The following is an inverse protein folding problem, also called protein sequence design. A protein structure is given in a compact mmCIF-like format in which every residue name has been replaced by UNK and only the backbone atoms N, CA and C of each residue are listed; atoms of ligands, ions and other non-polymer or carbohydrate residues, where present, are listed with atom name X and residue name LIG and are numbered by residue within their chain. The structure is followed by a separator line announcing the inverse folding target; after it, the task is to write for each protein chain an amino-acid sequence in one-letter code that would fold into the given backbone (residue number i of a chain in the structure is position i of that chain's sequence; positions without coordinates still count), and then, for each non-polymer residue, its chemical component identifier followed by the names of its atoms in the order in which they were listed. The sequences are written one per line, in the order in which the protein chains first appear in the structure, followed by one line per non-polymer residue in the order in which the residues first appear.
data_IF_576659456488
#
_entry.id   IF_576659456488
#
_cell.length_a   1.000
_cell.length_b   1.000
_cell.length_c   1.000
_cell.angle_alpha   90.00
_cell.angle_beta   90.00
_cell.angle_gamma   90.00
#
_symmetry.space_group_name_H-M   'P 1'
#
loop_
_entity.id
_entity.type
_entity.pdbx_description
1 polymer ?
#
# COMPACT_ATOMS: atom_id res chain seq x y z
N UNK A 1 20.36 50.48 -59.18
CA UNK A 1 19.30 51.19 -59.08
C UNK A 1 17.83 50.23 -58.10
N UNK A 2 17.62 49.65 -58.49
CA UNK A 2 16.52 48.31 -58.71
C UNK A 2 17.11 47.59 -56.98
N UNK A 3 18.23 47.20 -57.04
CA UNK A 3 18.86 46.05 -55.83
C UNK A 3 18.37 47.28 -54.59
N UNK A 4 19.28 48.34 -54.60
CA UNK A 4 19.74 49.31 -53.13
C UNK A 4 18.40 49.35 -53.21
N UNK A 5 17.36 49.68 -53.77
CA UNK A 5 15.80 50.09 -53.37
C UNK A 5 14.64 49.22 -52.36
N UNK A 6 15.55 47.74 -52.84
CA UNK A 6 14.87 46.14 -52.45
C UNK A 6 16.09 46.42 -51.18
N UNK A 7 17.35 46.44 -51.30
CA UNK A 7 17.72 46.48 -49.65
C UNK A 7 16.93 47.12 -48.69
N UNK A 8 17.04 48.32 -49.22
CA UNK A 8 15.85 49.54 -48.43
C UNK A 8 14.59 49.34 -47.60
N UNK A 9 14.02 48.66 -49.17
CA UNK A 9 12.67 48.06 -48.41
C UNK A 9 12.27 47.01 -47.59
N UNK A 10 13.60 45.92 -47.73
CA UNK A 10 13.55 45.20 -46.56
C UNK A 10 13.84 45.48 -45.81
N UNK A 11 15.04 46.31 -45.23
CA UNK A 11 15.32 46.93 -44.11
C UNK A 11 14.25 47.55 -43.26
N UNK A 12 13.50 48.09 -44.26
CA UNK A 12 12.32 49.22 -43.19
C UNK A 12 11.14 48.07 -42.93
N UNK A 13 11.09 47.26 -43.82
CA UNK A 13 9.96 45.99 -43.15
C UNK A 13 10.28 45.03 -42.04
N UNK A 14 11.78 45.07 -42.32
CA UNK A 14 11.85 44.06 -41.21
C UNK A 14 11.73 44.80 -39.24
N UNK A 15 12.40 46.09 -39.77
CA UNK A 15 12.26 47.12 -38.90
C UNK A 15 10.53 47.42 -38.22
N UNK A 16 9.73 47.22 -38.94
CA UNK A 16 8.42 47.50 -38.91
C UNK A 16 7.83 46.17 -38.05
N UNK A 17 8.27 44.77 -38.20
CA UNK A 17 7.81 43.94 -37.37
C UNK A 17 8.89 44.10 -36.32
N UNK A 18 9.86 45.02 -36.27
CA UNK A 18 10.25 44.70 -34.88
C UNK A 18 10.07 45.68 -34.10
N UNK A 19 9.06 46.56 -33.99
CA UNK A 19 8.56 47.45 -33.57
C UNK A 19 7.35 47.09 -33.20
N UNK A 20 6.50 45.95 -34.11
CA UNK A 20 5.31 44.97 -33.47
C UNK A 20 5.23 44.69 -32.68
N UNK A 21 6.80 43.20 -32.48
CA UNK A 21 6.94 42.65 -31.63
C UNK A 21 7.37 43.64 -30.12
N UNK A 22 7.66 44.34 -30.42
CA UNK A 22 8.40 45.37 -29.08
C UNK A 22 7.35 45.97 -28.66
N UNK A 23 6.32 46.32 -29.67
CA UNK A 23 4.74 46.78 -28.91
C UNK A 23 4.00 45.88 -28.49
N UNK A 24 3.95 44.20 -28.90
CA UNK A 24 3.36 43.46 -28.23
C UNK A 24 3.36 43.25 -26.53
N UNK A 25 5.03 43.22 -26.75
CA UNK A 25 5.80 43.14 -25.51
C UNK A 25 5.45 43.82 -24.66
N UNK A 26 5.68 45.59 -24.75
CA UNK A 26 5.06 46.28 -24.22
C UNK A 26 3.96 46.56 -23.70
N UNK A 27 2.64 46.24 -24.52
CA UNK A 27 1.41 45.91 -23.83
C UNK A 27 1.18 45.21 -23.30
N UNK A 28 1.84 43.88 -23.13
CA UNK A 28 1.35 42.89 -22.28
C UNK A 28 3.04 42.92 -20.94
N UNK A 29 3.76 43.89 -20.71
CA UNK A 29 4.02 44.25 -19.74
C UNK A 29 3.57 43.66 -18.12
N UNK A 30 2.02 44.00 -17.71
CA UNK A 30 1.64 43.26 -16.54
C UNK A 30 0.96 42.25 -16.82
N UNK A 31 0.96 41.37 -17.86
CA UNK A 31 -0.48 40.38 -17.95
C UNK A 31 0.53 39.41 -17.31
N UNK A 32 0.18 38.74 -16.62
CA UNK A 32 0.28 37.74 -15.69
C UNK A 32 1.09 36.10 -16.58
N UNK A 33 2.10 35.53 -16.44
CA UNK A 33 2.69 34.91 -17.17
C UNK A 33 3.20 34.91 -18.20
N UNK A 34 3.41 36.20 -19.15
CA UNK A 34 3.39 36.43 -19.82
C UNK A 34 4.98 36.42 -20.33
N UNK A 35 5.51 35.78 -21.98
CA UNK A 35 6.42 35.46 -22.29
C UNK A 35 6.95 36.09 -22.96
N UNK A 36 7.84 36.97 -23.12
CA UNK A 36 8.30 38.08 -24.11
C UNK A 36 8.83 37.25 -25.22
N UNK A 37 8.78 37.92 -26.64
CA UNK A 37 9.02 37.57 -27.93
C UNK A 37 10.33 38.19 -28.64
N UNK A 38 10.88 37.93 -29.30
CA UNK A 38 12.70 38.75 -29.79
C UNK A 38 12.55 38.18 -31.49
N UNK A 39 12.48 39.11 -31.77
CA UNK A 39 13.02 38.25 -33.67
C UNK A 39 14.01 38.09 -33.82
N UNK A 40 14.76 37.36 -34.81
CA UNK A 40 15.79 37.01 -35.05
C UNK A 40 16.12 37.19 -36.67
N UNK A 41 17.08 37.79 -37.16
CA UNK A 41 17.28 38.90 -38.25
C UNK A 41 18.07 38.15 -39.24
N UNK A 42 17.91 37.82 -40.16
CA UNK A 42 19.02 36.87 -41.42
C UNK A 42 19.64 37.85 -42.55
N UNK A 43 20.93 37.55 -42.96
CA UNK A 43 20.64 38.55 -44.61
C UNK A 43 20.07 37.59 -45.46
N UNK A 44 19.81 38.14 -46.57
CA UNK A 44 19.60 37.54 -47.96
C UNK A 44 20.51 36.96 -48.41
N UNK A 45 20.30 35.82 -49.24
CA UNK A 45 21.84 35.22 -50.36
C UNK A 45 22.17 36.59 -51.16
N UNK A 46 23.47 37.26 -50.91
CA UNK A 46 24.23 37.83 -51.52
C UNK A 46 24.12 37.46 -53.13
N UNK A 47 24.36 38.56 -53.59
CA UNK A 47 24.43 38.39 -55.20
C UNK A 47 26.19 38.01 -55.91
N UNK A 48 26.79 37.18 -56.23
CA UNK A 48 28.11 36.85 -56.23
C UNK A 48 27.94 37.07 -58.17
N UNK A 49 29.01 38.55 -57.84
CA UNK A 49 29.20 39.11 -59.62
C UNK A 49 30.56 38.69 -60.07
N UNK A 50 31.54 38.27 -58.81
CA UNK A 50 33.26 38.16 -59.57
C UNK A 50 33.49 36.96 -58.51
N UNK A 51 33.78 35.53 -58.46
CA UNK A 51 34.24 34.36 -57.98
C UNK A 51 35.95 35.02 -57.59
N UNK A 52 36.11 34.63 -56.15
CA UNK A 52 37.23 34.58 -55.61
C UNK A 52 38.40 34.48 -56.41
N UNK A 53 39.57 34.76 -57.38
CA UNK A 53 40.81 34.52 -58.02
C UNK A 53 42.53 34.60 -56.97
N UNK A 54 42.67 33.26 -56.73
CA UNK A 54 44.02 33.22 -56.51
C UNK A 54 44.77 33.77 -57.50
N UNK A 55 46.43 33.83 -56.63
CA UNK A 55 47.64 34.96 -57.23
C UNK A 55 48.12 34.12 -58.51
N UNK A 56 48.32 34.17 -59.45
CA UNK A 56 48.89 33.68 -60.58
C UNK A 56 49.77 34.45 -61.62
N UNK A 57 50.91 34.30 -62.41
CA UNK A 57 51.45 34.45 -63.14
C UNK A 57 52.23 35.98 -62.70
N UNK A 58 52.71 36.06 -61.63
CA UNK A 58 52.76 37.52 -60.83
C UNK A 58 52.16 38.42 -60.93
N UNK A 59 51.15 37.96 -60.73
CA UNK A 59 50.03 39.17 -60.35
C UNK A 59 48.99 38.60 -58.98
N UNK A 60 48.63 39.36 -58.15
CA UNK A 60 48.18 39.43 -57.01
C UNK A 60 46.78 38.77 -57.09
N UNK A 61 45.98 38.07 -56.06
CA UNK A 61 45.13 37.57 -55.96
C UNK A 61 43.84 38.88 -56.02
N UNK A 62 42.60 38.19 -56.29
CA UNK A 62 41.53 38.77 -56.49
C UNK A 62 40.13 39.00 -55.69
N UNK A 63 39.67 39.14 -54.39
CA UNK A 63 38.49 39.66 -54.04
C UNK A 63 37.40 39.01 -54.72
N UNK A 64 35.93 37.65 -54.07
CA UNK A 64 34.79 37.95 -54.43
C UNK A 64 34.12 39.32 -54.53
N UNK A 65 34.12 39.86 -55.67
CA UNK A 65 32.38 40.86 -55.56
C UNK A 65 31.15 40.63 -55.48
N UNK A 66 30.47 40.53 -54.24
CA UNK A 66 29.31 39.81 -53.72
C UNK A 66 28.57 41.46 -53.17
N UNK A 67 27.27 41.20 -53.80
CA UNK A 67 26.23 42.62 -53.36
C UNK A 67 25.41 41.84 -52.39
N UNK A 68 24.52 42.74 -50.95
CA UNK A 68 24.16 41.81 -50.44
C UNK A 68 22.83 42.13 -51.09
N UNK A 69 21.58 41.51 -50.58
CA UNK A 69 20.27 41.56 -51.22
C UNK A 69 19.44 42.14 -49.99
N UNK A 70 20.08 42.73 -49.05
CA UNK A 70 19.45 43.25 -47.94
C UNK A 70 18.93 41.90 -46.72
N UNK A 71 18.33 42.41 -45.71
CA UNK A 71 18.02 41.21 -44.55
C UNK A 71 16.33 40.93 -44.43
N UNK A 72 16.41 39.88 -43.99
CA UNK A 72 15.10 39.26 -43.56
C UNK A 72 14.63 38.86 -41.33
N UNK A 73 13.39 38.67 -41.45
CA UNK A 73 13.36 38.14 -40.64
C UNK A 73 13.26 36.17 -40.31
N UNK A 74 14.20 35.50 -39.54
CA UNK A 74 14.62 34.46 -39.78
C UNK A 74 13.16 33.35 -39.10
N UNK A 75 12.85 34.08 -37.40
CA UNK A 75 12.50 33.61 -36.56
C UNK A 75 12.12 34.85 -35.68
N UNK A 76 10.80 33.90 -34.96
CA UNK A 76 10.48 34.75 -33.56
C UNK A 76 10.56 33.60 -32.49
N UNK A 77 11.33 33.73 -31.73
CA UNK A 77 11.65 33.29 -30.11
C UNK A 77 11.20 33.74 -29.19
N UNK A 78 10.19 32.64 -28.52
CA UNK A 78 9.64 32.86 -26.99
C UNK A 78 10.65 32.99 -25.65
N UNK A 79 11.30 33.69 -25.32
CA UNK A 79 11.63 34.14 -23.99
C UNK A 79 11.33 33.47 -22.73
N UNK A 80 11.45 32.22 -22.51
CA UNK A 80 10.63 31.14 -21.34
C UNK A 80 11.64 31.73 -20.08
N UNK A 81 12.58 32.47 -19.96
CA UNK A 81 12.99 32.97 -18.64
C UNK A 81 12.24 33.23 -17.53
N UNK A 82 12.48 33.02 -16.07
CA UNK A 82 11.71 33.18 -14.52
C UNK A 82 11.62 34.87 -14.37
N UNK A 83 10.48 35.03 -14.49
CA UNK A 83 10.35 36.57 -14.05
C UNK A 83 9.85 36.88 -12.40
N UNK A 84 9.88 38.08 -11.81
CA UNK A 84 9.47 38.76 -10.35
C UNK A 84 8.40 38.18 -10.26
N UNK A 85 8.55 37.24 -8.90
CA UNK A 85 7.40 36.82 -8.36
C UNK A 85 7.05 38.28 -7.19
N UNK A 86 5.70 38.32 -7.04
CA UNK A 86 4.77 38.97 -6.60
C UNK A 86 4.05 38.64 -5.65
N UNK A 87 3.80 38.89 -4.38
CA UNK A 87 3.42 38.32 -3.83
C UNK A 87 1.50 38.98 -3.44
N UNK A 88 0.53 37.70 -3.43
CA UNK A 88 -0.59 38.09 -3.79
C UNK A 88 -1.87 37.83 -2.12
N UNK A 89 -2.67 38.44 -1.63
CA UNK A 89 -3.38 37.68 -0.48
C UNK A 89 -4.13 36.43 -0.78
N UNK A 90 -4.22 36.17 -1.77
CA UNK A 90 -5.31 34.62 -2.52
C UNK A 90 -4.82 33.50 -2.52
N UNK A 91 -5.42 32.78 -1.41
CA UNK A 91 -4.70 31.60 -1.55
C UNK A 91 -4.59 30.85 -2.58
N UNK A 92 -5.31 31.17 -3.59
CA UNK A 92 -5.64 30.00 -4.61
C UNK A 92 -4.79 30.84 -5.99
N UNK A 93 -3.98 31.71 -5.41
CA UNK A 93 -3.42 31.92 -6.71
C UNK A 93 -1.52 31.60 -6.49
N UNK A 94 -1.61 30.99 -7.63
CA UNK A 94 -0.20 30.49 -7.43
C UNK A 94 0.72 30.55 -8.30
N UNK A 95 2.37 30.76 -8.25
CA UNK A 95 3.37 30.54 -9.29
C UNK A 95 4.66 29.48 -8.87
N UNK A 96 4.46 28.54 -10.15
CA UNK A 96 5.48 27.99 -10.16
C UNK A 96 7.21 28.57 -10.52
N UNK A 97 7.84 28.30 -9.63
CA UNK A 97 9.49 28.39 -9.53
C UNK A 97 10.30 28.10 -10.35
N UNK A 98 10.89 28.15 -11.42
CA UNK A 98 11.42 27.38 -12.32
C UNK A 98 11.19 27.01 -13.69
N UNK A 99 12.10 26.45 -14.31
CA UNK A 99 11.80 27.08 -15.63
C UNK A 99 11.41 25.79 -16.66
N UNK A 100 10.33 25.41 -17.79
CA UNK A 100 9.98 24.23 -18.18
C UNK A 100 8.67 23.87 -17.52
N UNK A 101 8.29 24.53 -16.61
CA UNK A 101 7.00 23.71 -16.09
C UNK A 101 5.73 24.85 -16.10
N UNK A 102 4.74 23.67 -16.38
CA UNK A 102 3.24 25.28 -17.03
C UNK A 102 2.44 24.03 -15.86
N UNK A 103 1.19 24.93 -15.91
CA UNK A 103 0.17 24.10 -15.54
C UNK A 103 -1.02 23.61 -16.67
N UNK A 104 -1.53 22.75 -16.40
CA UNK A 104 -2.09 21.80 -17.40
C UNK A 104 -4.36 22.48 -17.29
N UNK A 105 -4.85 23.17 -17.97
CA UNK A 105 -5.41 23.01 -17.98
C UNK A 105 -6.52 22.72 -19.29
N UNK A 106 -8.09 22.60 -18.98
CA UNK A 106 -8.75 21.63 -19.52
C UNK A 106 -10.24 22.20 -19.82
N UNK A 107 -11.13 22.54 -21.17
CA UNK A 107 -12.50 23.41 -20.87
C UNK A 107 -13.54 22.31 -20.51
N UNK A 108 -13.09 20.52 -20.62
CA UNK A 108 -13.75 19.42 -19.99
C UNK A 108 -14.93 19.24 -21.70
N UNK A 109 -14.47 19.82 -22.67
CA UNK A 109 -14.99 19.61 -24.24
C UNK A 109 -14.19 19.33 -25.23
N UNK A 110 -12.89 19.78 -25.17
CA UNK A 110 -11.98 19.52 -25.98
C UNK A 110 -11.47 18.13 -25.39
N UNK A 111 -10.19 17.48 -26.42
CA UNK A 111 -10.28 16.09 -25.83
C UNK A 111 -8.17 16.27 -25.84
N UNK A 112 -8.02 17.77 -25.95
CA UNK A 112 -6.75 18.40 -25.56
C UNK A 112 -6.28 19.32 -24.37
N UNK A 113 -5.49 18.91 -23.60
CA UNK A 113 -5.18 19.69 -22.57
C UNK A 113 -4.01 20.82 -23.09
N UNK A 114 -4.53 22.04 -21.88
CA UNK A 114 -3.67 23.17 -22.56
C UNK A 114 -2.84 23.61 -21.22
N UNK A 115 -2.10 24.37 -21.87
CA UNK A 115 -0.44 25.01 -20.92
C UNK A 115 -0.56 26.43 -20.82
N UNK A 116 -0.46 26.46 -19.55
CA UNK A 116 -0.77 28.01 -19.07
C UNK A 116 0.25 28.08 -18.20
N UNK A 117 1.28 29.51 -17.77
CA UNK A 117 2.02 30.26 -16.30
C UNK A 117 1.19 30.65 -15.76
N UNK A 118 0.22 31.11 -15.94
CA UNK A 118 -1.32 32.40 -15.30
C UNK A 118 -1.58 30.94 -14.07
N UNK A 119 -1.31 31.40 -13.29
CA UNK A 119 -1.93 30.78 -11.96
C UNK A 119 -2.68 31.48 -10.78
N UNK A 120 -3.69 32.44 -11.72
CA UNK A 120 -4.74 33.13 -10.69
C UNK A 120 -6.02 31.96 -11.62
N UNK A 121 -6.38 31.24 -10.03
CA UNK A 121 -7.25 30.35 -10.05
C UNK A 121 -8.17 30.55 -8.98
N UNK A 122 -9.84 30.28 -9.41
CA UNK A 122 -10.84 30.29 -8.41
C UNK A 122 -12.06 28.69 -8.44
N UNK A 123 -12.39 28.60 -7.40
CA UNK A 123 -13.67 27.78 -7.66
C UNK A 123 -15.05 28.40 -8.12
N UNK A 124 -15.29 27.18 -8.80
CA UNK A 124 -16.20 27.85 -9.65
C UNK A 124 -17.63 26.69 -8.43
N UNK A 125 -18.95 27.43 -8.21
CA UNK A 125 -20.35 26.78 -8.05
C UNK A 125 -20.01 25.13 -7.76
N UNK A 126 -19.55 24.53 -8.87
CA UNK A 126 -19.23 23.48 -8.70
C UNK A 126 -18.64 23.13 -7.89
N UNK A 127 -17.68 23.36 -7.11
CA UNK A 127 -16.16 23.31 -6.27
C UNK A 127 -15.02 22.72 -7.55
N UNK A 128 -15.03 22.65 -8.87
CA UNK A 128 -13.83 22.90 -9.78
C UNK A 128 -13.04 23.91 -9.40
N UNK A 129 -11.74 23.52 -9.27
CA UNK A 129 -10.88 24.55 -9.74
C UNK A 129 -10.49 25.40 -11.34
N UNK A 130 -10.62 26.53 -10.85
CA UNK A 130 -11.19 27.11 -12.72
C UNK A 130 -10.10 28.14 -13.08
N UNK A 131 -9.52 28.92 -14.05
CA UNK A 131 -8.53 29.65 -14.47
C UNK A 131 -9.98 31.31 -14.74
N UNK A 132 -9.46 31.98 -14.99
CA UNK A 132 -10.55 33.57 -14.99
C UNK A 132 -11.12 32.84 -16.71
N UNK A 133 -10.66 32.15 -17.29
CA UNK A 133 -11.32 32.02 -18.67
C UNK A 133 -12.23 30.78 -18.29
N UNK A 134 -12.45 30.13 -17.04
CA UNK A 134 -12.97 29.14 -16.90
C UNK A 134 -12.62 27.50 -17.35
N UNK A 135 -11.74 27.70 -18.06
CA UNK A 135 -10.42 26.29 -17.71
C UNK A 135 -10.21 26.14 -16.12
N UNK A 136 -10.95 24.44 -16.46
CA UNK A 136 -10.57 23.78 -15.29
C UNK A 136 -8.92 23.16 -15.24
N UNK A 137 -8.59 23.58 -14.04
CA UNK A 137 -7.31 23.35 -13.75
C UNK A 137 -6.86 21.36 -13.69
N UNK A 138 -6.22 20.90 -14.21
CA UNK A 138 -6.28 19.48 -14.59
C UNK A 138 -5.12 19.05 -13.03
N UNK A 139 -5.68 18.06 -12.85
CA UNK A 139 -4.67 17.19 -11.29
C UNK A 139 -5.33 15.50 -10.75
N UNK A 140 -4.89 15.33 -10.51
CA UNK A 140 -5.36 14.41 -9.16
C UNK A 140 -6.34 14.73 -8.30
N UNK A 141 -7.21 14.11 -8.28
CA UNK A 141 -8.72 14.08 -7.19
C UNK A 141 -8.75 13.22 -5.92
N UNK A 142 -8.82 13.55 -4.96
CA UNK A 142 -8.89 12.80 -3.82
C UNK A 142 -9.70 11.20 -3.92
N UNK A 143 -9.41 10.14 -3.67
CA UNK A 143 -9.49 9.02 -3.85
C UNK A 143 -10.78 8.49 -3.19
N UNK A 144 -12.01 8.68 -3.42
CA UNK A 144 -13.38 8.17 -2.48
C UNK A 144 -13.58 6.94 -2.59
N UNK A 145 -14.25 6.19 -1.57
CA UNK A 145 -14.74 5.13 -1.58
C UNK A 145 -15.89 4.91 -2.36
N UNK A 146 -15.91 4.12 -3.30
CA UNK A 146 -17.50 3.67 -3.82
C UNK A 146 -18.80 3.45 -3.39
N UNK A 147 -18.80 3.42 -1.81
CA UNK A 147 -19.93 2.40 -1.17
C UNK A 147 -20.35 3.91 0.08
N UNK A 148 -19.32 4.16 0.39
CA UNK A 148 -19.84 5.29 1.52
C UNK A 148 -19.82 7.13 0.98
N UNK A 149 -18.87 7.16 -0.30
CA UNK A 149 -18.76 8.27 -0.62
C UNK A 149 -17.21 8.90 0.00
N UNK A 150 -16.29 8.60 1.08
CA UNK A 150 -15.93 9.24 1.94
C UNK A 150 -14.14 9.16 1.28
N UNK A 151 -14.07 9.88 1.74
CA UNK A 151 -12.21 10.36 1.87
C UNK A 151 -11.42 9.39 2.18
N UNK A 152 -10.54 8.72 1.16
CA UNK A 152 -9.51 7.31 1.75
C UNK A 152 -8.31 8.04 2.01
N UNK A 153 -8.54 7.72 3.30
CA UNK A 153 -7.06 8.34 4.38
C UNK A 153 -5.86 6.75 3.77
N UNK A 154 -4.58 7.51 3.85
CA UNK A 154 -3.48 6.90 4.40
C UNK A 154 -3.09 6.50 6.08
N UNK A 155 -2.32 6.19 6.31
CA UNK A 155 -1.52 5.26 7.83
C UNK A 155 -1.24 6.49 8.54
N UNK A 156 -1.62 7.60 8.03
CA UNK A 156 -0.69 8.81 8.87
C UNK A 156 -1.90 10.00 8.48
N UNK A 157 -2.85 9.64 8.26
CA UNK A 157 -4.49 10.11 8.49
C UNK A 157 -4.42 11.42 7.33
N UNK A 158 -3.58 10.86 5.88
CA UNK A 158 -3.38 12.04 5.22
C UNK A 158 -4.41 11.63 3.89
N UNK A 159 -5.07 12.29 3.33
CA UNK A 159 -5.90 11.72 1.97
C UNK A 159 -5.10 11.25 1.00
N UNK A 160 -5.15 10.27 0.18
CA UNK A 160 -4.67 9.47 -0.60
C UNK A 160 -4.99 10.12 -2.02
N UNK A 161 -4.33 10.30 -2.54
CA UNK A 161 -4.03 10.83 -4.22
C UNK A 161 -3.35 9.46 -4.92
N UNK A 162 -4.24 9.12 -6.21
CA UNK A 162 -3.49 7.95 -6.98
C UNK A 162 -2.88 9.35 -8.51
N UNK A 163 -0.88 9.01 -8.58
CA UNK A 163 -1.15 9.95 -9.58
C UNK A 163 -1.08 8.78 -10.62
N UNK A 164 -1.39 7.45 -10.70
CA UNK A 164 -1.29 7.28 -12.17
C UNK A 164 -2.71 6.75 -12.76
N UNK A 165 -3.81 7.47 -11.94
CA UNK A 165 -4.94 7.76 -12.48
C UNK A 165 -4.81 8.60 -13.71
N UNK A 166 -5.26 8.81 -14.88
CA UNK A 166 -5.35 10.28 -15.95
C UNK A 166 -6.04 11.18 -15.02
N UNK A 167 -5.12 12.48 -16.04
CA UNK A 167 -5.31 13.78 -15.03
C UNK A 167 -7.12 14.19 -15.26
N UNK A 168 -7.72 14.71 -14.33
CA UNK A 168 -8.86 15.08 -14.21
C UNK A 168 -9.33 16.73 -13.92
N UNK A 169 -10.31 17.17 -14.17
CA UNK A 169 -10.31 18.46 -12.98
C UNK A 169 -10.70 18.46 -12.01
N UNK A 170 -9.79 19.27 -11.23
CA UNK A 170 -9.45 19.03 -9.62
C UNK A 170 -10.63 19.41 -9.28
N UNK A 171 -11.42 18.92 -7.95
CA UNK A 171 -12.67 19.04 -7.61
C UNK A 171 -12.38 19.51 -6.02
N UNK A 172 -12.90 19.92 -5.69
CA UNK A 172 -13.52 19.96 -3.86
C UNK A 172 -14.57 20.71 -3.52
N UNK A 173 -14.90 19.45 -3.30
CA UNK A 173 -16.62 19.48 -2.61
C UNK A 173 -16.84 20.29 -1.54
N UNK A 174 -17.70 21.26 -1.69
CA UNK A 174 -18.24 22.26 -0.68
C UNK A 174 -19.18 21.09 0.34
N UNK A 175 -19.29 21.71 1.63
CA UNK A 175 -19.94 20.86 2.50
C UNK A 175 -19.61 19.52 2.42
N UNK A 176 -18.75 18.85 2.42
CA UNK A 176 -17.98 17.61 2.95
C UNK A 176 -18.06 17.27 3.71
N UNK A 177 -19.17 16.17 4.55
CA UNK A 177 -18.87 15.52 5.67
C UNK A 177 -17.59 14.81 6.06
N UNK A 178 -16.81 14.94 7.32
CA UNK A 178 -15.87 14.21 7.54
C UNK A 178 -16.37 13.07 8.49
N UNK A 179 -16.66 12.03 8.25
CA UNK A 179 -17.00 10.95 9.28
C UNK A 179 -16.07 10.70 10.41
N UNK A 180 -16.45 10.82 11.47
CA UNK A 180 -16.23 9.91 12.90
C UNK A 180 -15.11 9.07 12.83
N UNK A 181 -13.79 9.11 13.26
CA UNK A 181 -13.15 7.97 13.25
C UNK A 181 -13.17 7.75 14.68
N UNK A 182 -13.33 5.76 14.73
CA UNK A 182 -13.47 5.49 16.26
C UNK A 182 -11.88 5.41 16.95
N UNK A 183 -11.83 5.64 18.11
CA UNK A 183 -10.24 5.62 18.62
C UNK A 183 -9.65 4.17 18.52
N UNK A 184 -8.89 4.20 18.06
CA UNK A 184 -8.03 2.78 17.64
C UNK A 184 -6.75 2.62 18.76
N UNK A 185 -6.05 3.99 19.06
CA UNK A 185 -5.71 3.91 20.82
C UNK A 185 -5.49 4.80 21.03
N UNK A 186 -5.14 4.34 22.68
CA UNK A 186 -5.20 4.92 23.83
C UNK A 186 -4.07 4.66 24.13
N UNK A 187 -3.18 5.52 24.09
CA UNK A 187 -2.00 5.60 25.22
C UNK A 187 -1.92 6.29 26.23
N UNK A 188 -1.87 5.65 27.14
CA UNK A 188 -1.83 6.15 28.97
C UNK A 188 -0.52 6.22 29.63
N UNK A 189 0.01 6.79 29.88
CA UNK A 189 1.10 7.02 31.15
C UNK A 189 0.53 7.68 32.82
N UNK A 190 0.95 7.22 33.67
CA UNK A 190 0.95 7.70 34.84
C UNK A 190 2.34 7.19 35.58
N UNK A 191 2.75 8.04 36.59
CA UNK A 191 3.58 7.64 37.45
C UNK A 191 2.91 6.86 38.72
N UNK A 192 3.44 5.64 39.17
CA UNK A 192 2.80 4.76 40.30
C UNK A 192 3.57 5.29 41.46
N UNK A 193 2.95 4.77 42.50
CA UNK A 193 3.47 5.16 43.80
C UNK A 193 4.42 4.11 44.29
N UNK A 194 5.09 3.86 44.72
CA UNK A 194 6.12 3.00 44.58
C UNK A 194 6.06 1.85 45.83
N UNK A 195 5.42 2.87 46.85
CA UNK A 195 5.03 2.38 48.29
C UNK A 195 3.29 1.59 48.67
N UNK A 196 2.54 1.65 47.32
CA UNK A 196 1.12 1.42 47.79
C UNK A 196 1.05 -0.45 47.68
N UNK A 197 0.69 -0.81 48.24
CA UNK A 197 0.31 -2.22 48.22
C UNK A 197 -0.65 -2.68 47.24
N UNK A 198 -0.03 -3.38 46.10
CA UNK A 198 -0.85 -3.62 45.00
C UNK A 198 -2.31 -4.54 45.56
N UNK A 199 -3.36 -3.43 45.48
CA UNK A 199 -4.79 -4.43 45.33
C UNK A 199 -4.82 -5.35 44.13
N UNK A 200 -4.01 -6.03 44.06
CA UNK A 200 -4.86 -7.70 43.21
C UNK A 200 -6.00 -7.58 43.99
N UNK A 201 -6.78 -7.19 43.20
CA UNK A 201 -8.47 -8.46 42.79
C UNK A 201 -7.99 -9.04 41.70
N UNK A 202 -7.61 -9.71 41.46
CA UNK A 202 -7.65 -10.82 40.06
C UNK A 202 -8.59 -10.88 39.68
N UNK A 203 -9.64 -10.13 39.06
CA UNK A 203 -10.77 -10.58 37.97
C UNK A 203 -10.27 -11.76 37.02
N UNK A 204 -10.42 -12.96 37.72
CA UNK A 204 -10.36 -14.51 37.41
C UNK A 204 -11.57 -14.56 35.86
N UNK A 205 -11.34 -14.06 34.73
CA UNK A 205 -12.42 -14.58 34.38
C UNK A 205 -11.62 -16.13 33.53
N UNK A 206 -12.11 -17.37 33.94
CA UNK A 206 -12.37 -18.15 33.71
C UNK A 206 -12.72 -18.30 32.26
N UNK A 207 -11.70 -18.58 31.21
CA UNK A 207 -12.08 -18.90 29.83
C UNK A 207 -10.69 -20.25 29.75
N UNK A 208 -11.54 -21.54 29.39
CA UNK A 208 -11.28 -22.42 28.88
C UNK A 208 -11.15 -22.78 27.72
N UNK A 209 -9.42 -23.09 27.41
CA UNK A 209 -8.52 -23.42 26.68
C UNK A 209 -8.62 -24.47 26.17
N UNK A 210 -9.55 -25.11 24.85
CA UNK A 210 -9.17 -26.28 24.26
C UNK A 210 -8.08 -26.68 23.28
N UNK A 211 -7.29 -28.11 23.63
CA UNK A 211 -6.53 -28.94 22.45
C UNK A 211 -7.43 -29.24 21.21
N UNK A 212 -7.41 -28.93 20.36
CA UNK A 212 -7.03 -29.25 18.78
C UNK A 212 -6.10 -30.06 18.01
N UNK A 213 -6.59 -31.45 17.23
CA UNK A 213 -5.81 -31.42 16.27
C UNK A 213 -5.75 -31.01 15.16
N UNK A 214 -4.95 -30.87 14.13
CA UNK A 214 -4.38 -29.93 13.40
C UNK A 214 -5.24 -30.39 12.54
N UNK A 215 -5.20 -31.61 12.04
CA UNK A 215 -6.11 -32.21 10.41
C UNK A 215 -7.34 -32.69 11.18
N UNK A 216 -8.61 -32.85 10.97
CA UNK A 216 -9.13 -34.08 11.28
C UNK A 216 -8.71 -35.40 10.93
N UNK A 217 -8.56 -35.98 11.87
CA UNK A 217 -8.14 -37.26 11.52
C UNK A 217 -9.22 -38.38 10.71
N UNK A 218 -9.32 -38.17 9.63
CA UNK A 218 -9.71 -38.52 8.92
C UNK A 218 -10.47 -38.42 7.58
N UNK A 219 -10.36 -37.27 6.95
CA UNK A 219 -10.75 -37.02 5.44
C UNK A 219 -10.39 -37.46 4.26
N UNK A 220 -10.84 -38.88 3.95
CA UNK A 220 -11.21 -39.73 2.86
C UNK A 220 -11.11 -41.29 3.39
N UNK A 221 -11.59 -41.79 2.45
CA UNK A 221 -12.61 -43.29 2.10
C UNK A 221 -12.53 -44.04 3.65
N UNK A 222 -12.29 -43.81 5.08
CA UNK A 222 -13.07 -44.73 6.05
C UNK A 222 -13.28 -43.39 6.86
N UNK A 223 -14.68 -43.22 7.46
CA UNK A 223 -14.65 -42.02 8.39
C UNK A 223 -14.49 -43.16 9.77
N UNK A 224 -13.54 -42.35 10.76
CA UNK A 224 -12.85 -42.55 11.82
C UNK A 224 -13.78 -42.76 12.97
N UNK A 225 -14.45 -44.45 13.10
CA UNK A 225 -15.04 -45.11 13.79
C UNK A 225 -14.38 -45.73 15.40
N UNK A 226 -15.06 -44.37 15.97
CA UNK A 226 -14.36 -44.71 17.25
C UNK A 226 -15.00 -45.39 18.76
N UNK A 227 -16.08 -46.18 18.06
CA UNK A 227 -16.26 -47.43 18.86
C UNK A 227 -15.75 -48.51 18.25
N UNK A 228 -15.09 -48.56 17.01
CA UNK A 228 -14.63 -50.25 16.54
C UNK A 228 -13.08 -50.17 17.39
N UNK A 229 -12.99 -51.39 17.22
CA UNK A 229 -11.41 -51.47 17.67
C UNK A 229 -10.34 -51.20 16.76
N UNK A 230 -9.20 -51.01 17.61
CA UNK A 230 -8.01 -50.00 17.00
C UNK A 230 -7.96 -50.18 15.18
N UNK A 231 -7.70 -51.71 15.04
CA UNK A 231 -7.72 -52.09 13.84
C UNK A 231 -8.56 -51.64 12.48
N UNK A 232 -9.68 -51.67 13.23
CA UNK A 232 -10.72 -51.14 12.84
C UNK A 232 -11.54 -49.55 12.36
N UNK A 233 -11.06 -48.96 13.49
CA UNK A 233 -11.33 -47.85 13.81
C UNK A 233 -10.37 -46.58 13.39
N UNK A 234 -9.82 -47.13 12.07
CA UNK A 234 -9.65 -46.01 10.67
C UNK A 234 -8.43 -45.00 10.83
N UNK A 235 -7.49 -45.58 11.84
CA UNK A 235 -6.14 -45.04 11.88
C UNK A 235 -5.41 -45.63 10.65
N UNK A 236 -4.10 -44.72 10.32
CA UNK A 236 -3.09 -45.06 9.59
C UNK A 236 -2.12 -46.13 10.19
N UNK A 237 -2.13 -46.58 11.09
CA UNK A 237 -1.38 -48.12 12.46
C UNK A 237 -2.64 -47.82 13.65
N UNK A 238 -2.39 -49.15 13.46
CA UNK A 238 -2.86 -49.70 15.14
C UNK A 238 -2.05 -48.68 16.17
N UNK A 239 -2.90 -47.61 17.10
CA UNK A 239 -1.76 -47.23 18.25
C UNK A 239 -1.48 -47.93 19.28
N UNK A 240 -0.25 -47.65 20.01
CA UNK A 240 0.14 -48.87 20.63
C UNK A 240 0.82 -47.73 21.69
N UNK A 241 1.21 -48.33 22.90
CA UNK A 241 2.60 -48.04 23.86
C UNK A 241 1.59 -47.07 25.03
N UNK A 242 2.03 -45.94 25.47
CA UNK A 242 1.49 -45.30 26.80
C UNK A 242 1.38 -43.90 27.02
N UNK A 243 0.33 -43.55 27.18
CA UNK A 243 0.06 -42.02 26.75
C UNK A 243 0.04 -41.92 28.12
N UNK A 244 0.27 -40.46 28.76
CA UNK A 244 0.14 -39.88 29.73
C UNK A 244 -0.47 -38.19 29.72
N UNK A 245 -1.52 -38.15 30.54
CA UNK A 245 -1.70 -36.55 30.63
C UNK A 245 -2.34 -36.28 31.87
N UNK A 246 -1.09 -35.06 32.42
CA UNK A 246 -1.29 -34.21 33.43
C UNK A 246 -0.65 -35.55 34.75
N UNK A 247 0.04 -36.80 34.24
CA UNK A 247 0.39 -37.15 34.99
C UNK A 247 -0.19 -38.92 35.68
N UNK A 248 -1.17 -38.91 34.71
CA UNK A 248 -2.53 -40.15 35.11
C UNK A 248 -2.03 -40.93 33.68
N UNK A 249 -1.81 -41.88 33.53
CA UNK A 249 -1.22 -42.86 32.54
C UNK A 249 -2.23 -44.31 31.96
N UNK A 250 -2.27 -43.84 30.63
CA UNK A 250 -3.48 -45.17 30.11
C UNK A 250 -2.33 -45.73 28.97
N UNK A 251 -2.50 -47.02 29.15
CA UNK A 251 -1.83 -47.99 28.07
C UNK A 251 -3.14 -48.07 26.99
N UNK A 252 -2.36 -48.40 25.77
CA UNK A 252 -3.12 -48.35 24.56
C UNK A 252 -2.10 -49.77 24.11
N UNK A 253 -2.81 -50.67 23.42
CA UNK A 253 -2.73 -52.20 22.84
C UNK A 253 -2.25 -53.10 24.06
N UNK A 254 -1.71 -54.40 23.42
CA UNK A 254 -1.45 -55.01 24.04
C UNK A 254 -2.29 -55.74 25.91
N UNK A 255 -1.69 -56.91 25.95
CA UNK A 255 -2.53 -57.39 26.97
C UNK A 255 -2.86 -56.64 27.93
N UNK A 256 -4.41 -56.22 28.51
CA UNK A 256 -4.49 -54.89 29.76
C UNK A 256 -4.54 -53.71 29.05
N UNK A 257 -4.30 -53.31 27.60
CA UNK A 257 -4.77 -51.61 27.18
C UNK A 257 -5.87 -51.74 26.59
N UNK A 258 -6.51 -50.45 26.38
CA UNK A 258 -7.40 -50.08 26.00
C UNK A 258 -7.76 -50.09 24.32
N UNK A 259 -8.90 -51.46 24.65
CA UNK A 259 -8.89 -51.57 23.07
C UNK A 259 -9.73 -50.89 21.72
N UNK A 260 -10.16 -50.26 22.19
CA UNK A 260 -10.71 -49.08 21.36
C UNK A 260 -10.58 -47.17 21.59
N UNK A 261 -10.67 -46.32 21.00
CA UNK A 261 -10.76 -45.03 20.92
C UNK A 261 -11.79 -44.80 21.97
N UNK A 262 -12.77 -45.34 21.69
CA UNK A 262 -14.14 -44.67 22.82
C UNK A 262 -14.03 -45.07 24.33
N UNK A 263 -13.57 -46.10 24.05
CA UNK A 263 -13.21 -46.65 25.75
C UNK A 263 -11.71 -46.14 26.73
N UNK A 264 -10.80 -45.93 25.85
CA UNK A 264 -10.10 -44.71 25.85
C UNK A 264 -10.00 -43.75 26.26
N UNK A 265 -11.33 -42.72 25.87
CA UNK A 265 -11.69 -41.38 25.51
C UNK A 265 -12.37 -41.64 27.01
N UNK A 266 -13.35 -42.79 27.39
CA UNK A 266 -13.97 -42.57 28.38
C UNK A 266 -13.28 -42.79 29.62
N UNK A 267 -11.88 -43.39 29.35
CA UNK A 267 -11.20 -44.37 30.88
C UNK A 267 -10.49 -42.37 31.22
N UNK A 268 -10.40 -42.28 30.10
CA UNK A 268 -10.03 -40.21 30.38
C UNK A 268 -10.49 -39.64 31.37
N UNK A 269 -11.97 -39.68 30.49
CA UNK A 269 -13.07 -38.44 31.21
C UNK A 269 -13.43 -38.99 32.31
N UNK A 270 -13.22 -40.35 32.78
CA UNK A 270 -13.14 -40.89 34.12
C UNK A 270 -12.29 -40.56 35.12
N UNK A 271 -10.78 -40.08 34.87
CA UNK A 271 -9.88 -39.89 35.70
C UNK A 271 -9.45 -38.83 35.96
N UNK A 272 -10.08 -38.63 37.19
CA UNK A 272 -9.58 -37.46 38.28
C UNK A 272 -8.63 -37.00 38.23
N UNK A 273 -7.66 -37.40 38.06
CA UNK A 273 -5.70 -37.39 38.17
C UNK A 273 -5.39 -36.83 36.47
N UNK A 274 -6.15 -36.95 35.49
CA UNK A 274 -6.09 -36.43 34.08
C UNK A 274 -6.81 -34.66 34.08
N UNK A 275 -7.98 -34.75 34.95
CA UNK A 275 -8.06 -33.28 34.66
C UNK A 275 -8.67 -32.99 33.51
N UNK A 276 -8.89 -33.80 32.97
CA UNK A 276 -9.22 -33.35 31.06
C UNK A 276 -10.88 -33.98 30.82
N UNK A 277 -11.30 -33.73 29.74
CA UNK A 277 -12.31 -34.23 29.06
C UNK A 277 -11.85 -34.52 27.93
N UNK A 278 -11.95 -35.37 26.68
CA UNK A 278 -10.95 -35.83 25.90
C UNK A 278 -12.63 -36.27 24.59
N UNK A 279 -12.46 -35.56 24.00
CA UNK A 279 -14.05 -35.19 23.14
C UNK A 279 -13.49 -35.54 21.54
N UNK A 280 -14.49 -36.70 20.38
CA UNK A 280 -13.98 -36.38 19.36
C UNK A 280 -15.70 -36.14 18.30
N UNK A 281 -15.39 -34.59 17.65
CA UNK A 281 -16.58 -34.13 17.28
C UNK A 281 -15.77 -33.65 15.83
N UNK A 282 -16.99 -33.56 14.90
CA UNK A 282 -16.12 -33.38 13.58
C UNK A 282 -14.92 -33.43 12.69
N UNK A 283 -14.47 -34.87 13.00
CA UNK A 283 -13.06 -35.22 12.37
C UNK A 283 -12.43 -35.22 13.59
N UNK A 284 -12.19 -34.58 14.55
CA UNK A 284 -10.95 -34.38 15.21
C UNK A 284 -11.06 -34.39 17.10
N UNK A 285 -10.01 -34.68 17.19
CA UNK A 285 -9.72 -34.49 19.25
C UNK A 285 -9.42 -33.22 19.58
N UNK A 286 -10.35 -33.28 20.50
CA UNK A 286 -10.50 -32.08 21.24
C UNK A 286 -10.29 -32.58 23.05
N UNK A 287 -9.71 -31.84 23.35
CA UNK A 287 -8.92 -32.04 24.77
C UNK A 287 -9.28 -30.84 25.75
N UNK A 288 -10.30 -31.10 26.23
CA UNK A 288 -10.80 -29.51 27.36
C UNK A 288 -9.86 -29.73 28.65
N UNK A 289 -9.38 -29.09 29.29
CA UNK A 289 -9.44 -29.23 30.69
C UNK A 289 -10.84 -28.60 31.97
N UNK A 290 -11.03 -29.68 32.78
CA UNK A 290 -12.23 -29.99 33.36
C UNK A 290 -12.20 -28.20 34.48
N UNK A 291 -10.88 -27.82 34.76
CA UNK A 291 -11.08 -26.74 35.39
C UNK A 291 -10.39 -25.24 34.35
N UNK A 292 -11.49 -24.06 34.36
CA UNK A 292 -10.71 -23.25 33.28
C UNK A 292 -9.11 -22.88 33.79
N UNK A 293 -8.16 -22.60 33.05
CA UNK A 293 -6.57 -22.38 33.51
C UNK A 293 -5.60 -23.46 34.76
N UNK A 294 -6.14 -24.22 33.96
CA UNK A 294 -5.13 -25.51 34.54
C UNK A 294 -4.16 -26.28 32.99
N UNK A 295 -3.08 -26.23 33.37
CA UNK A 295 -1.96 -26.50 32.21
C UNK A 295 -2.44 -28.19 31.85
N UNK A 296 -2.19 -28.47 30.70
CA UNK A 296 -2.06 -29.82 30.13
C UNK A 296 -1.10 -30.41 29.79
N UNK A 297 -0.23 -31.27 30.69
CA UNK A 297 0.95 -32.01 30.33
C UNK A 297 0.61 -33.08 29.21
N UNK A 298 0.79 -33.41 27.76
CA UNK A 298 0.56 -34.55 26.94
C UNK A 298 2.01 -35.06 26.92
N UNK A 299 2.02 -36.82 27.55
CA UNK A 299 3.29 -37.39 26.90
C UNK A 299 2.81 -38.70 26.30
N UNK A 300 3.91 -38.94 25.13
CA UNK A 300 3.39 -40.43 24.99
C UNK A 300 4.80 -41.31 24.97
N UNK A 301 4.68 -42.54 24.74
CA UNK A 301 5.23 -43.16 24.95
C UNK A 301 5.22 -44.71 24.01
N UNK A 302 5.58 -44.13 22.73
CA UNK A 302 4.78 -45.56 21.66
C UNK A 302 5.69 -46.57 21.77
N UNK A 303 5.20 -47.92 21.92
CA UNK A 303 6.18 -49.32 21.86
C UNK A 303 6.67 -49.41 20.27
N UNK A 304 6.03 -48.80 19.33
CA UNK A 304 6.58 -48.76 17.54
C UNK A 304 6.29 -47.11 17.28
N UNK A 305 7.97 -46.81 16.84
CA UNK A 305 7.92 -45.58 16.70
C UNK A 305 6.52 -44.79 15.33
N UNK A 306 5.99 -43.97 15.25
CA UNK A 306 4.98 -43.36 14.60
C UNK A 306 3.47 -44.00 14.71
N UNK A 307 3.46 -45.22 16.48
CA UNK A 307 2.39 -45.80 16.41
C UNK A 307 2.09 -44.95 17.57
N UNK A 308 2.17 -43.72 18.10
CA UNK A 308 1.49 -42.90 18.78
C UNK A 308 0.08 -42.66 18.68
N UNK A 309 -1.00 -42.53 19.62
CA UNK A 309 -3.00 -42.63 19.53
C UNK A 309 -2.27 -40.52 19.46
N UNK A 310 -1.51 -39.87 20.40
CA UNK A 310 -1.51 -38.62 20.27
C UNK A 310 -0.53 -38.23 18.71
N UNK A 311 0.37 -39.06 18.37
CA UNK A 311 1.36 -38.20 17.08
C UNK A 311 0.38 -39.05 16.06
N UNK A 312 -0.53 -39.57 15.76
CA UNK A 312 -1.53 -40.37 15.31
C UNK A 312 -3.01 -39.29 14.26
N UNK A 313 -3.30 -38.71 15.78
CA UNK A 313 -4.32 -37.68 16.29
C UNK A 313 -3.61 -35.90 15.36
N UNK A 314 -2.44 -36.30 15.33
CA UNK A 314 -1.59 -34.92 14.88
C UNK A 314 -1.67 -34.29 15.87
N UNK A 315 -2.06 -34.23 17.64
CA UNK A 315 -1.41 -33.36 18.69
C UNK A 315 -0.13 -33.56 18.89
N UNK A 316 0.31 -32.90 19.24
CA UNK A 316 1.82 -33.11 19.88
C UNK A 316 1.89 -33.22 20.79
N UNK A 317 3.01 -34.35 21.52
CA UNK A 317 3.26 -34.78 22.83
C UNK A 317 5.14 -34.80 23.27
N UNK A 318 4.92 -34.56 24.24
CA UNK A 318 6.20 -34.93 24.48
C UNK A 318 6.70 -36.46 24.85
N UNK A 319 7.94 -36.64 25.59
CA UNK A 319 8.03 -37.69 25.87
C UNK A 319 8.26 -38.07 27.93
N UNK A 320 8.04 -39.02 28.10
CA UNK A 320 8.17 -39.05 29.49
C UNK A 320 8.37 -38.18 30.79
N UNK A 321 10.50 -37.91 30.06
CA UNK A 321 11.35 -37.43 30.34
C UNK A 321 11.13 -35.59 30.54
N UNK A 322 10.34 -35.29 29.17
CA UNK A 322 10.26 -33.66 28.73
C UNK A 322 9.00 -33.58 27.91
N UNK A 323 7.83 -33.84 29.36
CA UNK A 323 6.42 -33.44 28.58
C UNK A 323 6.01 -32.16 28.07
N UNK A 324 5.31 -32.39 26.77
CA UNK A 324 4.85 -31.30 26.29
C UNK A 324 3.69 -30.02 27.50
N UNK A 325 3.86 -29.26 27.68
CA UNK A 325 2.98 -28.54 28.45
C UNK A 325 1.81 -27.56 27.42
N UNK A 326 0.80 -27.95 26.99
CA UNK A 326 0.48 -26.77 27.11
C UNK A 326 -0.60 -25.73 27.71
N UNK A 327 0.09 -24.64 27.54
CA UNK A 327 -0.09 -23.50 28.65
C UNK A 327 -1.67 -22.90 28.81
N UNK A 328 -2.63 -23.59 29.01
CA UNK A 328 -3.87 -22.80 29.40
C UNK A 328 -4.15 -21.81 30.03
N UNK A 329 -3.00 -21.86 31.14
CA UNK A 329 -3.26 -21.01 32.44
C UNK A 329 -2.80 -19.28 32.53
N UNK A 330 -2.10 -19.28 31.36
CA UNK A 330 -1.51 -17.36 31.17
C UNK A 330 -2.49 -16.81 30.68
N UNK A 331 -2.85 -15.12 31.20
CA UNK A 331 -3.44 -14.36 31.01
C UNK A 331 -3.00 -13.53 30.76
N UNK A 332 -1.67 -13.45 29.23
CA UNK A 332 -0.70 -12.38 29.04
C UNK A 332 -0.81 -12.51 27.36
N UNK A 333 -1.25 -11.65 26.71
CA UNK A 333 -0.47 -10.57 25.03
C UNK A 333 -0.69 -11.42 23.98
N UNK A 334 -0.94 -10.84 23.09
CA UNK A 334 -0.98 -11.02 21.82
C UNK A 334 -0.08 -10.34 20.80
N UNK A 335 1.14 -10.70 20.80
CA UNK A 335 2.09 -9.94 19.86
C UNK A 335 2.40 -10.74 18.38
N UNK A 336 2.55 -9.82 17.20
CA UNK A 336 2.28 -10.19 16.22
C UNK A 336 3.75 -10.90 15.34
N UNK A 337 3.73 -11.38 14.37
CA UNK A 337 5.48 -11.52 13.23
C UNK A 337 4.69 -12.04 12.15
N UNK A 338 5.31 -11.70 10.91
CA UNK A 338 5.00 -12.00 9.54
C UNK A 338 6.40 -12.78 8.85
N UNK A 339 6.35 -14.03 8.66
CA UNK A 339 6.72 -14.52 7.29
C UNK A 339 6.74 -15.13 6.24
N UNK A 340 7.29 -14.99 5.19
CA UNK A 340 7.28 -15.73 3.96
C UNK A 340 7.88 -17.05 3.67
N UNK A 341 7.47 -18.02 2.62
CA UNK A 341 8.00 -19.32 2.58
C UNK A 341 9.09 -19.26 0.98
N UNK A 342 9.82 -19.75 0.92
CA UNK A 342 10.97 -19.59 -0.19
C UNK A 342 10.48 -20.74 -0.82
N UNK A 343 9.28 -21.14 -1.19
CA UNK A 343 8.96 -22.35 -2.40
C UNK A 343 7.61 -21.64 -3.27
N UNK A 344 7.10 -20.55 -2.53
CA UNK A 344 6.21 -20.14 -3.66
C UNK A 344 6.07 -18.18 -3.01
N UNK A 345 6.95 -17.78 -3.97
CA UNK A 345 7.20 -16.11 -3.34
C UNK A 345 6.18 -15.53 -3.62
N UNK A 346 5.07 -15.86 -3.89
CA UNK A 346 3.28 -15.23 -3.70
C UNK A 346 2.80 -15.22 -2.34
N UNK A 347 3.09 -16.46 -1.87
CA UNK A 347 2.46 -17.44 -0.97
C UNK A 347 2.41 -16.14 0.40
N UNK A 348 1.59 -15.81 0.91
CA UNK A 348 1.69 -14.99 2.48
C UNK A 348 1.29 -16.15 3.60
N UNK A 349 1.97 -16.80 4.17
CA UNK A 349 1.76 -17.36 5.54
C UNK A 349 1.22 -16.44 6.64
N UNK A 350 0.00 -16.77 7.30
CA UNK A 350 0.00 -15.98 8.90
C UNK A 350 -0.18 -17.16 9.57
N UNK A 351 0.16 -17.16 10.52
CA UNK A 351 0.08 -18.06 11.70
C UNK A 351 -0.30 -17.34 13.38
N UNK A 352 -1.15 -17.10 14.25
CA UNK A 352 -2.87 -17.84 14.28
C UNK A 352 -3.34 -16.74 15.33
N UNK A 353 -4.40 -16.84 15.94
CA UNK A 353 -5.42 -15.73 16.64
C UNK A 353 -6.33 -16.72 17.52
N UNK A 354 -6.92 -16.08 18.40
CA UNK A 354 -7.68 -16.18 19.70
C UNK A 354 -9.25 -16.21 19.51
N UNK A 355 -10.11 -17.08 19.98
CA UNK A 355 -11.34 -17.05 19.34
C UNK A 355 -12.07 -17.54 20.62
N UNK A 356 -13.40 -17.06 20.95
CA UNK A 356 -14.36 -17.64 21.96
C UNK A 356 -14.88 -19.15 21.57
N UNK A 357 -14.87 -19.99 22.76
CA UNK A 357 -15.54 -21.60 22.24
C UNK A 357 -16.52 -21.62 22.02
N UNK A 358 -17.89 -21.10 22.77
CA UNK A 358 -18.74 -21.18 21.99
C UNK A 358 -19.39 -19.95 20.88
N UNK A 359 -19.01 -18.70 20.30
CA UNK A 359 -19.49 -18.27 19.84
C UNK A 359 -18.01 -18.25 18.08
N UNK A 360 -17.18 -19.17 18.55
CA UNK A 360 -16.19 -18.93 17.36
C UNK A 360 -15.82 -17.25 16.97
N UNK A 361 -16.60 -16.52 17.66
CA UNK A 361 -16.61 -14.63 17.10
C UNK A 361 -14.78 -14.84 17.45
N UNK A 362 -14.15 -13.42 17.19
CA UNK A 362 -12.99 -13.21 17.43
C UNK A 362 -13.00 -12.92 18.68
N UNK A 363 -11.82 -13.01 19.81
CA UNK A 363 -11.72 -12.51 21.65
C UNK A 363 -11.28 -10.97 21.04
N UNK A 364 -11.77 -9.85 20.99
CA UNK A 364 -11.38 -8.68 20.90
C UNK A 364 -10.17 -8.38 22.21
N UNK A 365 -9.10 -7.67 21.34
CA UNK A 365 -7.71 -7.13 22.55
C UNK A 365 -8.32 -6.23 22.96
N UNK A 366 -7.49 -6.14 24.49
CA UNK A 366 -7.33 -5.42 24.64
C UNK A 366 -5.70 -5.11 24.71
#
# INVERSE_FOLDING_TARGET
MISSFYAGVSGLHVNQLWLDIVGENLANVNTTGFKKSRPIFEDILNQNYKPAQESQDGIGGINPMQIGNGATMASVEVLHKQGTDIITDKNTDVAIIGEGSFFVVNDGISPYDLYTRAGTFNFDPSGNLANQSGLKVQGWNALRDDITDYLIKNDSNKTLLDTDLPLEGVKIVRNDILPGEATTKLTLSSGLNSQQSIAIDPVSLGFTKNIESVVPVGAGLKTLNTAAAWADAGFNKTPNGMISINGAEFKIGGDGGYGSPLVLMNAINQSAQAGVTINYVGGKFIISPDNPGVDIALTETPITPGQGFFTQSMIKAGTKETPYIYNTSFNTQIQFEHLLDPNNPDKNYYRWRAVDPLTTELLTTN
#
